data_IF_061952233412
#
_entry.id   IF_061952233412
#
_cell.length_a   1.000
_cell.length_b   1.000
_cell.length_c   1.000
_cell.angle_alpha   90.00
_cell.angle_beta   90.00
_cell.angle_gamma   90.00
#
_symmetry.space_group_name_H-M   'P 1'
#
loop_
_entity.id
_entity.type
_entity.pdbx_description
1 polymer ?
#
# COMPACT_ATOMS: atom_id res chain seq x y z
N UNK A 1 -13.66 -7.87 -9.17
CA UNK A 1 -14.14 -7.38 -10.75
C UNK A 1 -13.54 -8.47 -11.67
N UNK A 2 -14.13 -9.22 -12.45
CA UNK A 2 -13.39 -10.40 -13.35
C UNK A 2 -12.67 -9.95 -14.25
N UNK A 3 -11.98 -10.84 -14.50
CA UNK A 3 -10.96 -10.45 -15.70
C UNK A 3 -11.76 -9.61 -17.58
N UNK A 4 -12.47 -10.05 -17.39
CA UNK A 4 -13.59 -9.35 -18.75
C UNK A 4 -14.11 -8.31 -18.34
N UNK A 5 -14.62 -8.24 -17.22
CA UNK A 5 -15.08 -6.67 -16.15
C UNK A 5 -13.80 -5.68 -16.70
N UNK A 6 -12.39 -6.01 -15.44
CA UNK A 6 -10.95 -5.09 -16.08
C UNK A 6 -11.05 -4.68 -17.40
N UNK A 7 -10.90 -5.81 -18.41
CA UNK A 7 -10.87 -5.78 -19.85
C UNK A 7 -11.74 -4.21 -19.91
N UNK A 8 -13.34 -4.59 -19.89
CA UNK A 8 -13.95 -3.40 -20.13
C UNK A 8 -13.34 -1.91 -19.54
N UNK A 9 -13.17 -2.38 -18.11
CA UNK A 9 -12.77 -1.01 -17.28
C UNK A 9 -11.82 -0.34 -18.23
N UNK A 10 -10.82 -0.83 -18.30
CA UNK A 10 -9.56 0.24 -19.28
C UNK A 10 -9.70 0.64 -20.50
N UNK A 11 -11.18 0.03 -21.11
CA UNK A 11 -11.96 0.40 -22.56
C UNK A 11 -12.28 1.62 -21.88
N UNK A 12 -12.93 2.00 -20.69
CA UNK A 12 -13.46 3.23 -20.57
C UNK A 12 -12.59 4.69 -20.87
N UNK A 13 -11.25 4.60 -20.55
CA UNK A 13 -9.99 5.88 -20.92
C UNK A 13 -8.89 5.01 -21.34
N UNK A 14 -8.51 5.93 -22.35
CA UNK A 14 -7.32 5.16 -22.88
C UNK A 14 -6.13 5.51 -21.67
N UNK A 15 -6.02 6.37 -21.16
CA UNK A 15 -4.83 6.17 -19.68
C UNK A 15 -5.01 5.42 -19.22
N UNK A 16 -6.64 4.62 -18.56
CA UNK A 16 -6.20 3.09 -18.34
C UNK A 16 -5.65 1.99 -19.00
N UNK A 17 -5.86 2.08 -19.96
CA UNK A 17 -5.19 1.02 -20.85
C UNK A 17 -3.52 1.55 -20.49
N UNK A 18 -2.92 2.56 -21.08
CA UNK A 18 -1.70 3.25 -21.28
C UNK A 18 -0.95 3.12 -19.76
N UNK A 19 -1.31 2.78 -18.83
CA UNK A 19 -1.01 2.97 -17.21
C UNK A 19 -1.41 1.12 -16.98
N UNK A 20 -1.88 0.55 -17.21
CA UNK A 20 -1.98 -0.81 -16.91
C UNK A 20 -0.69 -1.75 -16.91
N UNK A 21 -0.44 -2.37 -15.83
CA UNK A 21 0.67 -2.88 -15.98
C UNK A 21 0.53 -4.19 -15.17
N UNK A 22 -0.58 -4.76 -14.33
CA UNK A 22 -1.04 -5.99 -13.62
C UNK A 22 -0.51 -7.08 -14.51
N UNK A 23 -0.05 -8.18 -14.28
CA UNK A 23 -0.27 -9.43 -14.90
C UNK A 23 -1.41 -10.24 -14.15
N UNK A 24 -2.32 -9.58 -13.27
CA UNK A 24 -2.87 -10.56 -12.22
C UNK A 24 -4.40 -11.25 -13.17
N UNK A 25 -4.29 -12.07 -12.70
CA UNK A 25 -6.25 -12.55 -12.98
C UNK A 25 -6.85 -12.67 -11.68
N UNK A 26 -6.19 -12.04 -10.66
CA UNK A 26 -7.01 -12.44 -9.58
C UNK A 26 -8.25 -11.35 -9.20
N UNK A 27 -9.36 -11.74 -9.24
CA UNK A 27 -10.69 -10.60 -9.19
C UNK A 27 -10.14 -9.94 -8.10
N UNK A 28 -9.78 -9.75 -6.88
CA UNK A 28 -9.45 -8.79 -5.73
C UNK A 28 -8.15 -7.91 -6.24
N UNK A 29 -7.02 -8.81 -7.03
CA UNK A 29 -5.95 -7.86 -7.19
C UNK A 29 -6.40 -6.77 -8.56
N UNK A 30 -7.05 -7.57 -9.32
CA UNK A 30 -7.76 -6.34 -10.21
C UNK A 30 -8.58 -5.41 -9.79
N UNK A 31 -9.38 -5.57 -8.83
CA UNK A 31 -10.28 -4.59 -8.18
C UNK A 31 -9.76 -3.31 -7.33
N UNK A 32 -8.62 -3.77 -6.91
CA UNK A 32 -7.95 -3.02 -6.29
C UNK A 32 -6.81 -2.58 -7.34
N UNK A 33 -6.08 -2.90 -8.19
CA UNK A 33 -5.46 -2.15 -9.18
C UNK A 33 -6.55 -1.28 -10.21
N UNK A 34 -7.80 -1.57 -10.15
CA UNK A 34 -8.79 -0.73 -11.11
C UNK A 34 -9.13 0.34 -10.29
N UNK A 35 -9.18 0.78 -9.31
CA UNK A 35 -9.33 1.43 -8.27
C UNK A 35 -8.29 2.22 -8.02
N UNK A 36 -6.88 2.01 -7.74
CA UNK A 36 -5.68 2.66 -7.80
C UNK A 36 -5.70 3.60 -9.52
N UNK A 37 -5.83 2.65 -10.70
CA UNK A 37 -6.21 3.62 -12.01
C UNK A 37 -7.06 4.41 -12.03
N UNK A 38 -8.05 4.30 -11.76
CA UNK A 38 -9.28 5.10 -11.72
C UNK A 38 -9.07 6.65 -10.55
N UNK A 39 -8.15 6.90 -9.52
CA UNK A 39 -7.92 7.26 -8.99
C UNK A 39 -6.50 8.09 -8.70
N UNK A 40 -5.29 7.16 -9.44
CA UNK A 40 -3.71 7.37 -9.68
C UNK A 40 -3.38 9.29 -9.66
N UNK A 41 -4.44 9.67 -10.68
CA UNK A 41 -4.63 11.65 -11.11
C UNK A 41 -5.52 11.67 -10.69
N UNK A 42 -6.37 11.44 -9.70
CA UNK A 42 -7.21 12.11 -8.83
C UNK A 42 -6.36 13.77 -7.88
N UNK A 43 -6.73 14.69 -7.03
CA UNK A 43 -6.20 15.65 -6.51
C UNK A 43 -5.59 15.10 -5.51
N UNK A 44 -4.38 15.63 -5.01
CA UNK A 44 -3.45 15.10 -3.59
C UNK A 44 -4.31 15.22 -2.90
N UNK A 45 -5.47 15.80 -2.45
CA UNK A 45 -6.55 16.02 -0.94
C UNK A 45 -7.40 14.17 -0.99
N UNK A 46 -7.73 13.52 -1.89
CA UNK A 46 -8.08 12.39 -2.12
C UNK A 46 -7.02 11.20 -1.64
N UNK A 47 -5.86 11.32 -1.63
CA UNK A 47 -5.15 10.23 -1.47
C UNK A 47 -4.48 10.94 0.15
N UNK A 48 -4.49 12.28 0.35
CA UNK A 48 -4.12 12.88 1.53
C UNK A 48 -4.57 12.73 2.97
N UNK A 49 -5.81 12.86 2.39
CA UNK A 49 -7.13 12.49 3.66
C UNK A 49 -7.43 11.46 3.66
N UNK A 50 -6.50 10.75 3.00
CA UNK A 50 -6.86 9.24 3.38
C UNK A 50 -7.95 8.42 3.05
N UNK A 51 -8.81 8.96 1.87
CA UNK A 51 -10.00 8.58 1.37
C UNK A 51 -9.55 6.84 0.42
N UNK A 52 -8.97 7.28 -0.78
CA UNK A 52 -8.12 6.53 -1.47
C UNK A 52 -7.40 4.89 -0.68
N UNK A 53 -6.40 4.93 0.24
CA UNK A 53 -6.19 4.72 1.19
C UNK A 53 -6.88 3.80 2.02
N UNK A 54 -7.99 4.23 3.04
CA UNK A 54 -8.89 3.35 3.13
C UNK A 54 -9.79 2.73 2.77
N UNK A 55 -10.30 2.98 1.32
CA UNK A 55 -11.08 2.46 0.43
C UNK A 55 -10.12 0.76 -0.12
N UNK A 56 -9.09 1.31 -0.03
CA UNK A 56 -8.05 0.10 -0.45
C UNK A 56 -8.22 -0.98 0.31
N UNK A 57 -7.75 -0.34 1.50
CA UNK A 57 -7.68 -1.35 3.14
C UNK A 57 -9.05 -1.68 3.05
N UNK A 58 -10.31 -1.37 2.83
CA UNK A 58 -11.48 -2.12 2.90
C UNK A 58 -11.94 -3.19 1.98
N UNK A 59 -11.14 -2.99 0.70
CA UNK A 59 -11.10 -4.31 0.11
C UNK A 59 -10.34 -5.69 0.37
N UNK A 60 -8.86 -4.72 0.69
CA UNK A 60 -8.36 -5.79 1.81
C UNK A 60 -8.98 -6.75 2.99
N UNK A 61 -9.69 -6.16 3.63
CA UNK A 61 -10.18 -6.65 4.64
C UNK A 61 -11.60 -7.34 4.47
N UNK A 62 -12.29 -7.02 3.54
CA UNK A 62 -13.19 -7.99 2.99
C UNK A 62 -13.14 -9.15 2.01
N UNK A 63 -11.93 -8.76 1.53
CA UNK A 63 -11.62 -9.54 0.44
C UNK A 63 -10.80 -11.19 1.02
N UNK A 64 -10.56 -11.42 -0.05
CA UNK A 64 -9.29 -13.54 0.55
C UNK A 64 -8.79 -13.27 1.36
N UNK A 65 -8.55 -14.55 2.55
CA UNK A 65 -7.28 -14.24 2.87
C UNK A 65 -6.02 -13.81 2.94
N UNK A 66 -5.27 -14.18 1.32
CA UNK A 66 -4.48 -14.49 0.80
C UNK A 66 -4.19 -12.97 -0.06
N UNK A 67 -4.78 -12.20 -0.18
CA UNK A 67 -4.74 -10.72 -1.23
C UNK A 67 -3.53 -10.04 -1.06
N UNK A 68 -2.84 -9.65 0.62
CA UNK A 68 -2.01 -9.25 -0.17
C UNK A 68 -0.53 -9.77 -0.62
N UNK A 69 -0.75 -10.98 -0.50
CA UNK A 69 0.32 -12.19 -1.05
C UNK A 69 0.20 -12.13 -2.42
N UNK A 70 -0.91 -12.23 -3.29
CA UNK A 70 -1.54 -11.79 -4.65
C UNK A 70 -0.93 -9.89 -4.85
N UNK A 71 -0.92 -9.33 -3.98
CA UNK A 71 -0.38 -8.01 -4.54
C UNK A 71 0.65 -7.96 -4.50
N UNK A 72 1.31 -8.65 -3.67
CA UNK A 72 2.91 -8.61 -3.90
C UNK A 72 3.55 -9.35 -4.65
N UNK A 73 3.15 -10.34 -5.38
CA UNK A 73 3.58 -10.95 -6.70
C UNK A 73 3.27 -10.01 -7.31
N UNK A 74 2.40 -8.48 -7.58
CA UNK A 74 1.95 -8.35 -8.74
C UNK A 74 2.91 -6.33 -8.69
N UNK A 75 2.97 -6.33 -7.85
CA UNK A 75 3.50 -5.03 -7.42
C UNK A 75 4.86 -4.51 -8.07
N UNK A 76 5.72 -5.60 -8.53
CA UNK A 76 7.00 -5.27 -9.63
C UNK A 76 6.63 -4.87 -10.83
N UNK A 77 5.46 -5.35 -11.20
CA UNK A 77 5.19 -4.79 -12.77
C UNK A 77 4.61 -3.60 -11.91
N UNK A 78 3.96 -2.78 -11.53
CA UNK A 78 3.32 -1.37 -11.52
C UNK A 78 3.91 -0.52 -11.38
N UNK A 79 3.78 1.05 -11.96
CA UNK A 79 4.30 1.86 -11.96
C UNK A 79 4.67 2.30 -10.66
N UNK A 80 5.46 3.32 -10.89
CA UNK A 80 6.47 3.69 -9.19
C UNK A 80 5.00 4.43 -8.15
N UNK A 81 4.66 5.43 -9.17
CA UNK A 81 3.54 6.19 -8.92
C UNK A 81 2.19 5.13 -8.05
N UNK A 82 1.88 3.78 -8.30
CA UNK A 82 0.86 3.17 -8.27
C UNK A 82 1.55 2.42 -7.02
N UNK A 83 2.67 1.98 -7.42
CA UNK A 83 3.25 1.22 -6.10
C UNK A 83 3.01 2.23 -4.75
N UNK A 84 3.59 3.66 -4.94
CA UNK A 84 3.69 4.38 -3.74
C UNK A 84 2.44 4.68 -3.21
N UNK A 85 1.36 4.87 -3.78
CA UNK A 85 -0.38 4.98 -3.36
C UNK A 85 -0.35 3.66 -2.28
N UNK A 86 -0.26 2.41 -2.95
CA UNK A 86 -0.08 1.13 -2.22
C UNK A 86 0.34 1.50 -0.79
N UNK A 87 1.73 1.73 -1.08
CA UNK A 87 2.68 1.86 0.52
C UNK A 87 2.12 2.87 1.07
N UNK A 88 1.72 4.03 0.69
CA UNK A 88 0.53 5.04 1.90
C UNK A 88 -0.29 3.75 2.64
N UNK A 89 -1.14 3.07 1.02
CA UNK A 89 -2.23 2.33 1.80
C UNK A 89 -1.92 1.25 3.29
N UNK A 90 -0.77 0.96 3.03
CA UNK A 90 -0.47 0.21 4.02
C UNK A 90 -0.13 0.38 5.45
N UNK A 91 0.30 1.67 5.31
CA UNK A 91 0.63 2.30 6.75
C UNK A 91 -0.41 3.68 6.94
N UNK A 92 -1.17 4.18 6.27
CA UNK A 92 -2.17 5.48 5.98
C UNK A 92 -3.38 4.84 5.74
N UNK A 93 -4.07 4.62 6.75
CA UNK A 93 -5.78 4.58 6.62
C UNK A 93 -6.45 4.91 8.02
N UNK A 94 -7.34 4.48 8.16
CA UNK A 94 -8.31 4.31 9.61
C UNK A 94 -8.47 3.02 10.24
N UNK A 95 -8.17 2.01 9.65
CA UNK A 95 -7.90 0.87 9.70
C UNK A 95 -6.72 0.47 11.21
N UNK A 96 -6.40 1.31 11.14
CA UNK A 96 -5.41 1.45 12.40
C UNK A 96 -4.40 0.37 12.65
N UNK A 97 -4.90 -0.87 13.48
CA UNK A 97 -4.74 -1.77 14.36
C UNK A 97 -4.79 -2.91 13.56
N UNK A 98 -5.59 -3.21 12.38
CA UNK A 98 -5.82 -3.99 11.20
C UNK A 98 -4.75 -4.69 10.89
N UNK A 99 -4.49 -5.97 10.88
CA UNK A 99 -3.51 -6.60 10.69
C UNK A 99 -1.61 -6.22 10.45
N UNK A 100 -1.51 -5.71 11.32
CA UNK A 100 -0.33 -4.55 11.84
C UNK A 100 1.07 -5.31 11.30
N UNK A 101 1.09 -6.38 11.47
CA UNK A 101 2.31 -7.37 11.42
C UNK A 101 2.58 -7.68 9.34
N UNK A 102 1.09 -8.34 9.57
CA UNK A 102 1.50 -8.30 7.49
C UNK A 102 1.33 -7.10 6.95
N UNK A 103 1.03 -6.16 7.20
CA UNK A 103 1.03 -5.00 6.57
C UNK A 103 2.51 -4.08 6.81
N UNK A 104 3.35 -4.26 8.19
CA UNK A 104 4.31 -4.08 7.97
C UNK A 104 5.64 -4.75 7.87
N UNK A 105 5.14 -5.85 7.51
CA UNK A 105 6.15 -6.95 7.01
C UNK A 105 6.47 -6.46 5.16
N UNK A 106 4.70 -6.35 4.71
CA UNK A 106 4.81 -6.09 2.99
C UNK A 106 5.75 -5.20 2.99
N UNK A 107 5.39 -3.80 3.97
CA UNK A 107 5.91 -2.17 3.74
C UNK A 107 7.41 -2.52 4.07
N UNK A 108 8.42 -3.46 4.97
CA UNK A 108 9.47 -3.39 4.64
C UNK A 108 10.05 -4.28 3.55
N UNK A 109 8.99 -5.39 2.98
CA UNK A 109 9.37 -6.13 1.65
C UNK A 109 9.71 -4.83 0.51
N UNK A 110 8.85 -3.92 0.75
CA UNK A 110 9.07 -2.73 -0.47
C UNK A 110 10.42 -2.20 -0.19
N UNK A 111 11.00 -2.11 0.55
CA UNK A 111 12.30 -1.59 0.22
C UNK A 111 13.14 -2.84 -0.67
N UNK A 112 13.15 -3.87 -1.18
CA UNK A 112 13.75 -4.57 -1.47
C UNK A 112 13.62 -4.86 -3.11
N UNK A 113 12.05 -4.19 -2.94
CA UNK A 113 11.26 -4.43 -5.06
C UNK A 113 10.83 -3.80 -5.32
N UNK A 114 10.56 -2.02 -4.28
CA UNK A 114 10.58 -1.09 -5.52
C UNK A 114 11.56 -0.27 -6.00
N UNK A 115 11.25 0.72 -6.94
CA UNK A 115 12.08 1.30 -7.68
C UNK A 115 12.87 2.19 -6.97
N UNK A 116 13.79 2.83 -7.39
CA UNK A 116 14.62 3.91 -6.37
C UNK A 116 14.17 5.31 -5.90
N UNK A 117 13.14 5.20 -6.98
CA UNK A 117 12.22 6.82 -7.22
C UNK A 117 10.78 6.67 -6.19
N UNK A 118 10.99 5.45 -5.32
CA UNK A 118 10.08 5.55 -4.02
C UNK A 118 10.37 5.87 -3.35
N UNK A 119 9.81 7.02 -2.29
CA UNK A 119 10.73 7.24 -1.34
C UNK A 119 9.90 7.01 -0.38
N UNK A 120 10.13 5.33 0.40
CA UNK A 120 9.18 5.00 1.36
C UNK A 120 9.91 5.62 2.89
N UNK A 121 10.56 6.14 2.68
CA UNK A 121 11.07 6.80 4.54
C UNK A 121 10.07 8.41 4.13
N UNK A 122 9.48 9.25 3.46
CA UNK A 122 8.62 10.32 3.28
C UNK A 122 7.29 9.80 3.62
N UNK A 123 6.98 8.51 2.78
CA UNK A 123 5.91 8.08 3.24
C UNK A 123 5.51 7.75 4.46
N UNK A 124 6.26 6.82 4.99
CA UNK A 124 6.54 6.51 6.36
C UNK A 124 6.41 7.11 7.26
N UNK A 125 7.29 8.36 7.21
CA UNK A 125 7.40 9.81 8.02
C UNK A 125 6.05 10.94 8.28
N UNK A 126 5.51 11.11 6.83
CA UNK A 126 4.61 11.92 6.54
C UNK A 126 2.92 11.62 7.01
N UNK A 127 3.20 10.05 6.61
CA UNK A 127 1.68 9.43 6.65
C UNK A 127 1.44 8.00 7.66
N UNK A 128 2.23 8.26 8.75
CA UNK A 128 1.87 6.92 9.51
C UNK A 128 0.90 7.15 10.34
N UNK A 129 0.00 6.29 10.06
CA UNK A 129 -1.44 6.21 11.30
C UNK A 129 -1.25 4.39 11.69
N UNK A 130 -1.34 3.60 11.37
CA UNK A 130 -0.96 1.96 11.42
C UNK A 130 -0.02 2.15 13.12
N UNK A 131 -1.33 1.39 14.06
CA UNK A 131 -0.37 1.25 15.32
C UNK A 131 0.91 0.16 15.65
N UNK A 132 1.95 1.11 15.41
CA UNK A 132 3.08 0.40 15.88
C UNK A 132 3.22 -0.45 17.07
N UNK A 133 2.52 0.16 18.00
CA UNK A 133 2.59 -0.50 19.26
C UNK A 133 1.38 -1.96 19.53
N UNK A 134 0.96 -2.56 18.55
CA UNK A 134 0.61 -3.69 18.14
C UNK A 134 1.39 -4.72 17.55
N UNK A 135 2.93 -3.88 16.80
CA UNK A 135 3.94 -4.90 16.14
C UNK A 135 4.52 -5.91 16.91
N UNK A 136 4.57 -7.11 15.94
CA UNK A 136 5.73 -7.56 16.53
C UNK A 136 7.73 -6.95 17.00
N UNK A 137 8.13 -7.23 17.75
CA UNK A 137 9.31 -6.26 17.99
C UNK A 137 10.43 -6.59 17.08
N UNK A 138 10.55 -7.49 16.77
CA UNK A 138 11.16 -8.12 15.35
C UNK A 138 11.12 -7.44 14.34
N UNK A 139 9.90 -7.15 13.83
CA UNK A 139 9.61 -6.20 12.86
C UNK A 139 9.57 -4.49 12.84
N UNK A 140 9.46 -4.22 14.08
CA UNK A 140 9.72 -2.66 14.73
C UNK A 140 11.34 -2.65 14.48
N UNK A 141 12.20 -3.68 14.78
CA UNK A 141 13.53 -3.29 14.92
C UNK A 141 14.28 -3.63 12.96
N UNK A 142 13.36 -4.12 12.71
CA UNK A 142 14.03 -4.07 11.01
C UNK A 142 13.39 -3.14 10.68
N UNK A 143 12.28 -2.40 10.74
CA UNK A 143 11.35 -0.84 10.20
C UNK A 143 12.24 0.21 10.89
N UNK A 144 12.71 0.18 12.11
CA UNK A 144 13.95 1.12 12.57
C UNK A 144 15.05 1.13 11.98
N UNK A 145 15.53 -0.03 11.32
CA UNK A 145 16.64 -0.14 10.73
C UNK A 145 16.78 0.45 9.35
N UNK A 146 15.94 -0.05 8.59
CA UNK A 146 15.55 0.23 7.13
C UNK A 146 15.09 1.87 7.34
N UNK A 147 14.12 2.30 7.85
CA UNK A 147 14.31 3.70 8.10
C UNK A 147 14.98 4.99 8.68
N UNK A 148 16.75 3.91 9.23
CA UNK A 148 17.27 4.58 9.49
C UNK A 148 17.06 5.44 11.08
N UNK A 149 15.92 5.18 11.77
CA UNK A 149 16.41 5.04 13.32
C UNK A 149 17.26 4.43 14.21
N UNK A 150 17.60 5.21 15.35
CA UNK A 150 18.87 4.71 15.92
C UNK A 150 18.21 3.21 16.82
N UNK A 151 17.01 3.15 16.99
CA UNK A 151 16.28 2.17 17.84
C UNK A 151 14.99 2.12 17.49
N UNK A 152 14.51 0.28 17.93
CA UNK A 152 12.96 0.43 17.76
C UNK A 152 12.34 1.25 18.67
N UNK A 153 12.70 1.19 20.38
CA UNK A 153 12.51 2.42 20.77
C UNK A 153 12.38 3.88 20.44
N UNK A 154 13.08 4.25 19.64
CA UNK A 154 13.35 5.57 19.44
C UNK A 154 12.15 5.59 18.40
N UNK A 155 12.21 4.97 17.42
CA UNK A 155 10.40 4.56 16.22
C UNK A 155 9.75 4.90 16.94
N UNK A 156 9.46 3.76 17.83
CA UNK A 156 8.01 3.41 18.50
C UNK A 156 7.61 5.41 19.87
N UNK A 157 8.83 6.07 20.20
CA UNK A 157 8.91 7.07 20.79
C UNK A 157 8.24 8.14 20.43
N UNK A 158 9.03 7.60 19.28
CA UNK A 158 8.47 9.65 17.71
C UNK A 158 7.46 9.30 17.41
N UNK A 159 6.94 7.76 16.84
CA UNK A 159 5.08 8.02 16.49
C UNK A 159 4.24 7.86 17.45
N UNK A 160 4.37 7.51 18.50
CA UNK A 160 3.69 7.22 19.69
C UNK A 160 2.67 8.99 19.83
N UNK A 161 1.64 8.58 18.59
CA UNK A 161 0.57 9.28 18.85
C UNK A 161 0.19 9.61 19.80
N UNK A 162 -0.17 10.35 21.11
CA UNK A 162 -1.04 10.98 22.37
C UNK A 162 -2.72 10.89 21.62
#
# INVERSE_FOLDING_TARGET
MTKEDFEQFLNIKEIYSQNSRTKSAGEDVLQIYAYILEYENKDSDWWNEDHGTTDIMYMIKNGKKDILEKIKQDIPNWTSSQAELFAQTLISNHLRDFKVNERLEFYLELFETLKPDCDLHNIFYDRLYINLELAEREIIEKLAKNLNYGSAEELLRIHKRI
#
